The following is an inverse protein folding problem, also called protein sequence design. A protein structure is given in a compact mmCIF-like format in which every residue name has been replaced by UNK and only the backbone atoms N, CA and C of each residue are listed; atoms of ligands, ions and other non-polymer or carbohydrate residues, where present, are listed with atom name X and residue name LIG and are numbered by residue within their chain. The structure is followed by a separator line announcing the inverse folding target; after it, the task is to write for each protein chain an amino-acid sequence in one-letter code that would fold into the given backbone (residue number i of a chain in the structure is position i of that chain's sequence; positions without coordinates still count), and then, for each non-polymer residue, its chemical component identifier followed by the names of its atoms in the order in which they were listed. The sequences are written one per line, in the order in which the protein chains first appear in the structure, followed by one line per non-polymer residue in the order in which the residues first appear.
data_IF_496067596370
#
_entry.id   IF_496067596370
#
_cell.length_a   1.000
_cell.length_b   1.000
_cell.length_c   1.000
_cell.angle_alpha   90.00
_cell.angle_beta   90.00
_cell.angle_gamma   90.00
#
_symmetry.space_group_name_H-M   'P 1'
#
loop_
_entity.id
_entity.type
_entity.pdbx_description
1 polymer ?
#
# COMPACT_ATOMS: atom_id res chain seq x y z
N UNK A 1 17.92 2.83 -9.83
CA UNK A 1 18.44 3.55 -8.23
C UNK A 1 16.72 3.95 -8.13
N UNK A 2 15.45 4.24 -8.37
CA UNK A 2 14.55 3.99 -7.76
C UNK A 2 13.96 2.68 -7.08
N UNK A 3 14.03 1.46 -7.77
CA UNK A 3 14.18 0.13 -7.08
C UNK A 3 15.23 0.28 -6.20
N UNK A 4 16.06 0.63 -5.88
CA UNK A 4 17.23 0.43 -4.61
C UNK A 4 16.64 1.41 -3.38
N UNK A 5 16.15 2.69 -4.16
CA UNK A 5 15.98 3.41 -2.76
C UNK A 5 14.46 3.48 -2.30
N UNK A 6 13.29 2.41 -2.81
CA UNK A 6 12.32 1.81 -2.06
C UNK A 6 13.05 0.24 -1.28
N UNK A 7 13.42 -0.08 -1.66
CA UNK A 7 14.43 -1.00 -0.58
C UNK A 7 15.31 -0.60 0.28
N UNK A 8 16.14 0.23 0.32
CA UNK A 8 16.85 1.17 1.33
C UNK A 8 15.52 1.62 2.34
N UNK A 9 14.29 2.19 2.18
CA UNK A 9 13.70 2.74 2.52
C UNK A 9 13.85 4.62 2.36
N UNK A 10 14.60 4.79 1.56
CA UNK A 10 14.70 6.30 0.94
C UNK A 10 13.53 6.64 0.29
N UNK A 11 12.64 5.71 -0.27
CA UNK A 11 11.47 6.13 -0.83
C UNK A 11 10.22 5.50 0.07
N UNK A 12 8.95 6.68 0.70
CA UNK A 12 8.71 6.24 1.73
C UNK A 12 7.02 5.67 1.40
N UNK A 13 6.84 6.08 -0.42
CA UNK A 13 4.87 5.79 -0.09
C UNK A 13 4.87 4.89 -1.78
N UNK A 14 4.07 4.21 -2.09
CA UNK A 14 4.13 4.08 -3.73
C UNK A 14 2.29 4.49 -3.49
N UNK A 15 2.28 4.76 -4.84
CA UNK A 15 0.94 5.52 -5.50
C UNK A 15 0.92 4.76 -6.79
N UNK A 16 -0.81 5.15 -7.52
CA UNK A 16 -1.00 4.91 -8.97
C UNK A 16 -0.56 5.55 -10.00
N UNK A 17 -0.67 6.75 -10.15
CA UNK A 17 -0.90 7.93 -10.72
C UNK A 17 -2.32 7.19 -11.56
N UNK A 18 -3.34 7.06 -11.00
CA UNK A 18 -4.49 6.42 -12.39
C UNK A 18 -4.54 7.00 -13.23
N UNK A 19 -4.67 6.25 -14.40
CA UNK A 19 -4.84 6.72 -16.00
C UNK A 19 -4.19 8.44 -16.04
N UNK A 20 -3.45 8.65 -15.70
CA UNK A 20 -2.51 9.84 -16.37
C UNK A 20 -0.90 9.50 -15.59
N UNK A 21 -0.48 8.60 -16.43
CA UNK A 21 1.22 8.14 -16.34
C UNK A 21 1.29 6.91 -15.26
N UNK A 22 0.14 6.22 -14.59
CA UNK A 22 -0.24 4.64 -14.27
C UNK A 22 -1.30 3.98 -13.73
N UNK A 23 -1.57 3.06 -13.12
CA UNK A 23 -2.60 2.45 -13.07
C UNK A 23 -3.17 2.26 -11.66
N UNK A 24 -4.57 2.06 -12.01
CA UNK A 24 -5.33 2.24 -10.53
C UNK A 24 -5.16 0.52 -9.84
N UNK A 25 -5.26 -0.26 -10.51
CA UNK A 25 -4.97 -1.87 -9.91
C UNK A 25 -3.52 -2.63 -9.59
N UNK A 26 -2.65 -1.58 -9.65
CA UNK A 26 -1.16 -1.98 -9.63
C UNK A 26 -0.74 -1.46 -8.74
N UNK A 27 -0.93 -0.19 -7.45
CA UNK A 27 -0.21 0.07 -6.28
C UNK A 27 0.52 -1.18 -5.76
N UNK A 28 -0.82 -2.11 -5.24
CA UNK A 28 0.02 -3.10 -4.26
C UNK A 28 0.66 -4.22 -5.15
N UNK A 29 0.52 -4.47 -6.23
CA UNK A 29 1.21 -5.81 -6.89
C UNK A 29 2.67 -5.05 -7.43
N UNK A 30 2.83 -3.65 -7.61
CA UNK A 30 4.06 -3.36 -8.00
C UNK A 30 4.78 -3.45 -6.87
N UNK A 31 4.18 -2.69 -5.34
CA UNK A 31 5.01 -3.02 -4.34
C UNK A 31 5.56 -4.32 -3.98
N UNK A 32 5.25 -5.40 -4.11
CA UNK A 32 5.21 -6.94 -4.05
C UNK A 32 6.71 -7.11 -4.81
N UNK A 33 6.44 -6.73 -6.58
CA UNK A 33 7.21 -7.25 -7.37
C UNK A 33 8.89 -6.55 -7.46
N UNK A 34 8.56 -4.92 -6.44
CA UNK A 34 9.69 -4.63 -6.44
C UNK A 34 10.58 -5.06 -5.90
N UNK A 35 9.52 -5.29 -4.36
CA UNK A 35 9.95 -6.08 -3.53
C UNK A 35 10.87 -7.79 -3.38
N UNK A 36 10.37 -8.73 -4.58
CA UNK A 36 10.56 -9.46 -5.05
C UNK A 36 12.00 -9.46 -5.43
N UNK A 37 11.92 -8.40 -6.65
CA UNK A 37 13.21 -8.18 -7.59
C UNK A 37 14.57 -7.59 -7.03
N UNK A 38 14.21 -6.95 -5.38
CA UNK A 38 15.14 -6.60 -4.78
C UNK A 38 15.57 -7.24 -3.65
N UNK A 39 15.13 -8.99 -3.60
CA UNK A 39 15.65 -9.88 -2.87
C UNK A 39 16.49 -10.53 -3.45
N UNK A 40 15.96 -10.37 -5.30
CA UNK A 40 16.76 -11.42 -5.73
C UNK A 40 17.79 -10.93 -6.26
N UNK A 41 18.43 -9.68 -5.89
CA UNK A 41 19.29 -9.09 -6.93
C UNK A 41 20.14 -8.46 -5.51
N UNK A 42 19.81 -8.63 -4.43
CA UNK A 42 20.30 -7.86 -3.26
C UNK A 42 20.71 -8.65 -2.07
N UNK A 43 19.85 -10.10 -2.39
CA UNK A 43 19.95 -10.97 -0.88
C UNK A 43 18.71 -10.52 -0.49
N UNK A 44 18.64 -10.76 0.93
CA UNK A 44 18.05 -10.62 2.33
C UNK A 44 18.35 -9.02 2.90
N UNK A 45 17.31 -8.41 3.41
CA UNK A 45 17.20 -7.26 3.97
C UNK A 45 17.60 -7.33 5.77
N UNK A 46 18.51 -6.86 6.27
CA UNK A 46 19.31 -6.45 7.61
C UNK A 46 17.67 -5.67 8.18
N UNK A 47 17.39 -6.44 9.41
CA UNK A 47 16.55 -5.39 10.21
C UNK A 47 17.18 -4.60 11.26
N UNK A 48 17.31 -3.05 10.95
CA UNK A 48 18.40 -2.53 11.45
C UNK A 48 17.99 -1.94 13.45
N UNK A 49 16.98 -2.96 13.56
CA UNK A 49 16.38 -3.44 15.25
C UNK A 49 16.83 -4.65 15.58
N UNK A 50 17.52 -5.36 14.54
CA UNK A 50 18.25 -6.23 15.26
C UNK A 50 19.36 -6.79 15.87
N UNK A 51 19.58 -6.93 17.12
CA UNK A 51 20.91 -6.84 18.07
C UNK A 51 22.60 -6.90 17.02
N UNK A 52 22.41 -7.07 16.25
CA UNK A 52 24.03 -7.91 14.93
C UNK A 52 24.15 -6.47 14.43
N UNK A 53 25.26 -6.64 13.84
CA UNK A 53 26.05 -5.82 12.79
C UNK A 53 24.96 -6.22 11.46
N UNK A 54 24.50 -4.76 10.96
CA UNK A 54 23.52 -4.29 10.20
C UNK A 54 23.80 -4.93 8.48
N UNK A 55 24.27 -6.23 8.64
CA UNK A 55 24.86 -6.72 7.01
C UNK A 55 23.56 -7.79 7.19
N UNK A 56 23.06 -7.88 5.94
CA UNK A 56 22.10 -8.84 5.25
C UNK A 56 22.61 -10.52 6.40
N UNK A 57 21.31 -11.07 6.69
CA UNK A 57 21.20 -12.06 7.85
C UNK A 57 21.21 -12.96 6.66
N UNK A 58 22.32 -13.44 6.07
CA UNK A 58 22.26 -14.50 4.92
C UNK A 58 21.88 -15.69 5.41
N UNK A 59 21.19 -16.15 6.79
CA UNK A 59 20.93 -17.17 7.25
C UNK A 59 19.22 -16.84 7.93
N UNK A 60 18.51 -15.77 7.13
CA UNK A 60 16.89 -15.23 8.01
C UNK A 60 16.62 -16.17 7.30
N UNK A 61 15.54 -16.92 7.97
CA UNK A 61 14.41 -18.06 8.11
C UNK A 61 13.38 -17.51 7.12
N UNK A 62 12.74 -15.65 6.89
CA UNK A 62 11.89 -15.06 6.34
C UNK A 62 12.43 -13.71 5.80
N UNK A 63 11.39 -13.01 5.38
CA UNK A 63 11.48 -11.54 4.54
C UNK A 63 10.86 -10.34 5.84
N UNK A 64 10.66 -10.35 6.83
CA UNK A 64 9.39 -9.97 7.95
C UNK A 64 9.74 -8.34 7.43
N UNK A 65 11.09 -8.04 7.71
CA UNK A 65 11.47 -7.07 7.88
C UNK A 65 11.42 -5.91 6.78
N UNK A 66 11.58 -6.66 5.53
CA UNK A 66 11.34 -6.39 3.87
C UNK A 66 10.11 -6.03 3.80
N UNK A 67 8.82 -7.14 4.28
CA UNK A 67 7.61 -7.57 4.20
C UNK A 67 6.99 -6.14 4.73
N UNK A 68 7.36 -5.68 5.91
CA UNK A 68 6.84 -4.53 6.92
C UNK A 68 7.20 -3.18 6.12
N UNK A 69 8.44 -3.21 5.83
CA UNK A 69 8.68 -2.15 4.76
C UNK A 69 8.51 -1.71 3.79
N UNK A 70 7.59 -3.10 2.93
CA UNK A 70 7.03 -2.63 1.97
C UNK A 70 5.39 -2.67 2.55
N UNK A 71 5.01 -3.15 2.80
CA UNK A 71 3.52 -2.90 3.25
C UNK A 71 3.19 -1.46 3.84
N UNK A 72 4.13 -0.90 4.27
CA UNK A 72 4.06 0.52 4.64
C UNK A 72 3.63 1.72 3.99
N UNK A 73 4.36 1.36 2.25
CA UNK A 73 4.15 2.01 1.59
C UNK A 73 3.23 2.61 1.02
N UNK A 74 2.01 1.65 0.72
CA UNK A 74 0.54 1.76 0.32
C UNK A 74 -0.48 1.65 1.60
N UNK A 75 0.08 1.40 2.84
CA UNK A 75 -1.04 1.29 3.86
C UNK A 75 -0.63 2.19 4.78
N UNK A 76 0.08 2.47 5.49
CA UNK A 76 0.53 3.50 7.22
C UNK A 76 0.87 4.87 6.76
N UNK A 77 2.17 4.76 5.30
CA UNK A 77 2.70 5.72 5.05
C UNK A 77 2.00 6.93 4.43
N UNK A 78 1.21 6.63 2.87
CA UNK A 78 0.26 7.51 3.00
C UNK A 78 -0.64 8.05 3.95
N UNK A 79 -1.36 6.99 4.69
CA UNK A 79 -2.16 7.38 5.89
C UNK A 79 -1.68 8.89 6.66
N UNK A 80 -0.55 8.44 6.97
CA UNK A 80 0.58 9.54 7.92
C UNK A 80 0.61 10.75 6.63
N UNK A 81 0.90 11.18 5.83
CA UNK A 81 1.40 12.22 5.00
C UNK A 81 0.22 12.79 4.55
N UNK A 82 -0.73 12.13 4.24
CA UNK A 82 -2.24 12.71 4.55
C UNK A 82 -2.89 13.04 5.68
N UNK A 83 -2.64 12.95 6.70
CA UNK A 83 -3.07 13.51 7.95
C UNK A 83 -4.28 12.30 8.63
N UNK A 84 -4.52 11.41 7.84
CA UNK A 84 -5.37 10.66 8.00
C UNK A 84 -5.01 9.44 8.70
N UNK A 85 -4.16 9.20 9.47
CA UNK A 85 -3.63 7.50 10.24
C UNK A 85 -4.13 7.66 11.35
N UNK A 86 -5.26 8.52 11.98
CA UNK A 86 -5.91 8.17 13.14
C UNK A 86 -7.26 7.22 12.83
N UNK A 87 -7.70 7.01 11.49
CA UNK A 87 -8.91 6.22 10.98
C UNK A 87 -7.71 5.22 10.32
N UNK A 88 -6.89 5.58 9.43
CA UNK A 88 -6.62 4.54 8.33
C UNK A 88 -5.41 3.89 8.29
N UNK A 89 -5.38 3.01 7.37
CA UNK A 89 -3.93 2.73 6.79
C UNK A 89 -2.88 1.63 7.77
N UNK A 90 -3.85 0.63 8.76
CA UNK A 90 -3.04 -0.26 9.77
C UNK A 90 -4.32 -1.18 10.46
N UNK A 91 -4.17 -2.34 10.79
CA UNK A 91 -4.78 -2.77 11.52
C UNK A 91 -4.33 -2.58 13.18
N UNK A 92 -4.99 -1.87 13.45
CA UNK A 92 -4.57 -1.56 14.78
C UNK A 92 -6.21 -1.02 15.72
N UNK A 93 -6.82 -1.26 16.96
CA UNK A 93 -7.53 -0.90 18.06
C UNK A 93 -7.53 0.17 18.02
N UNK A 94 -9.43 0.56 17.38
CA UNK A 94 -9.73 2.61 17.23
C UNK A 94 -9.75 2.71 16.11
N UNK A 95 -9.09 2.03 15.18
CA UNK A 95 -9.28 2.61 13.87
C UNK A 95 -10.44 2.45 12.86
N UNK A 96 -11.00 2.70 11.66
CA UNK A 96 -11.38 2.00 10.87
C UNK A 96 -11.25 0.84 10.42
N UNK A 97 -12.83 -0.15 10.23
CA UNK A 97 -12.08 -1.48 10.17
C UNK A 97 -12.33 -1.76 8.60
N UNK A 98 -11.13 -1.12 8.13
CA UNK A 98 -11.14 -1.40 6.21
C UNK A 98 -9.75 -2.60 6.54
N UNK A 99 -10.73 -3.73 5.71
CA UNK A 99 -9.67 -5.11 5.60
C UNK A 99 -10.13 -5.59 4.28
N UNK A 100 -8.33 -6.24 4.20
CA UNK A 100 -8.66 -7.04 2.76
C UNK A 100 -8.08 -8.23 3.27
N UNK A 101 -9.13 -9.77 2.61
CA UNK A 101 -8.60 -10.66 3.30
C UNK A 101 -8.08 -11.62 1.72
N UNK A 102 -7.18 -12.33 1.90
CA UNK A 102 -6.06 -13.05 0.67
C UNK A 102 -5.74 -13.91 1.12
N UNK A 103 -6.09 -15.39 0.02
CA UNK A 103 -5.73 -16.65 -0.31
C UNK A 103 -4.09 -16.28 -0.42
N UNK A 104 -3.66 -16.82 0.39
CA UNK A 104 -1.72 -16.69 0.04
C UNK A 104 -0.95 -16.82 -0.92
N UNK A 105 -1.63 -17.98 -1.76
CA UNK A 105 -1.20 -17.81 -3.24
C UNK A 105 -1.66 -16.68 -4.39
N UNK A 106 -2.86 -15.71 -4.08
CA UNK A 106 -3.31 -14.64 -4.73
C UNK A 106 -2.85 -13.27 -4.00
N UNK A 107 -1.86 -13.30 -2.79
CA UNK A 107 -1.66 -12.57 -2.06
C UNK A 107 -0.91 -10.70 -2.83
N UNK A 108 -1.18 -9.90 -2.77
CA UNK A 108 -1.09 -8.50 -4.00
C UNK A 108 -1.50 -8.64 -5.48
N UNK A 109 -2.32 -9.77 -5.38
CA UNK A 109 -3.01 -9.87 -6.78
C UNK A 109 -4.30 -10.10 -7.04
N UNK A 110 -5.38 -10.41 -6.46
CA UNK A 110 -6.72 -10.70 -6.33
C UNK A 110 -6.84 -11.05 -4.80
N UNK A 111 -7.81 -10.08 -4.13
CA UNK A 111 -8.12 -10.33 -2.85
C UNK A 111 -9.57 -11.34 -3.08
N UNK A 112 -10.10 -12.12 -2.19
CA UNK A 112 -10.70 -12.43 -1.61
C UNK A 112 -12.04 -11.66 -1.05
N UNK A 113 -12.10 -11.04 -0.11
CA UNK A 113 -13.14 -9.91 -0.01
C UNK A 113 -12.53 -8.58 0.44
N UNK A 114 -13.24 -7.41 0.14
CA UNK A 114 -12.77 -6.17 0.88
C UNK A 114 -13.39 -5.92 1.66
N UNK A 115 -13.58 -5.50 2.82
CA UNK A 115 -14.82 -5.12 3.80
C UNK A 115 -13.76 -3.38 4.07
N UNK A 116 -15.24 -2.78 3.96
CA UNK A 116 -15.07 -1.44 4.32
C UNK A 116 -15.99 -0.69 5.91
N UNK A 117 -15.26 -0.29 6.70
CA UNK A 117 -16.18 0.00 7.84
C UNK A 117 -16.60 -1.46 8.61
N UNK A 118 -16.03 -2.36 8.44
CA UNK A 118 -16.93 -3.77 8.75
C UNK A 118 -17.33 -4.58 8.22
N UNK A 119 -17.92 -3.67 6.87
CA UNK A 119 -19.34 -4.33 5.93
C UNK A 119 -18.40 -4.82 4.87
N UNK A 120 -18.81 -6.32 4.26
CA UNK A 120 -17.93 -6.55 3.06
C UNK A 120 -18.67 -5.47 1.58
N UNK A 121 -17.60 -4.89 0.88
CA UNK A 121 -18.15 -3.78 0.01
C UNK A 121 -17.85 -4.64 -1.14
N UNK A 122 -16.51 -6.09 -1.20
CA UNK A 122 -16.55 -6.75 -2.67
C UNK A 122 -15.62 -8.09 -2.53
N UNK A 123 -16.18 -8.90 -3.28
CA UNK A 123 -15.98 -10.04 -2.89
C UNK A 123 -15.51 -10.80 -4.13
N UNK A 124 -14.73 -11.89 -4.35
CA UNK A 124 -14.90 -12.61 -5.57
C UNK A 124 -16.18 -13.90 -4.77
N UNK A 125 -17.11 -13.84 -6.11
CA UNK A 125 -18.15 -14.83 -5.81
C UNK A 125 -18.56 -15.20 -7.31
N UNK A 126 -18.80 -17.00 -6.93
CA UNK A 126 -18.92 -17.29 -7.95
C UNK A 126 -20.28 -17.29 -9.11
N UNK A 127 -21.25 -18.14 -9.39
CA UNK A 127 -22.55 -17.60 -10.03
C UNK A 127 -23.60 -17.51 -8.84
N UNK A 128 -24.51 -16.43 -8.89
CA UNK A 128 -25.21 -16.31 -7.90
C UNK A 128 -26.64 -17.46 -7.71
N UNK A 129 -26.69 -17.99 -8.68
CA UNK A 129 -28.06 -19.01 -8.71
C UNK A 129 -27.44 -20.80 -8.76
N UNK A 130 -26.47 -20.33 -8.37
CA UNK A 130 -25.47 -21.81 -8.08
C UNK A 130 -25.94 -22.05 -6.50
N UNK A 131 -26.09 -23.04 -5.93
CA UNK A 131 -26.49 -23.92 -4.56
C UNK A 131 -25.61 -23.47 -3.37
N UNK A 132 -23.86 -22.81 -3.77
CA UNK A 132 -23.28 -22.34 -2.88
C UNK A 132 -22.36 -21.62 -3.62
N UNK A 133 -21.78 -20.03 -2.63
CA UNK A 133 -20.81 -18.80 -3.89
C UNK A 133 -19.80 -19.21 -4.67
N UNK A 134 -19.45 -20.70 -4.79
CA UNK A 134 -17.91 -20.44 -5.34
C UNK A 134 -18.08 -21.57 -7.19
N UNK A 135 -19.17 -22.18 -7.08
CA UNK A 135 -19.05 -22.46 -8.81
C UNK A 135 -18.69 -21.48 -9.49
N UNK A 136 -18.43 -21.23 -11.29
CA UNK A 136 -17.82 -20.48 -11.65
C UNK A 136 -19.02 -19.88 -12.28
N UNK A 137 -18.56 -18.50 -13.23
CA UNK A 137 -17.71 -17.81 -13.17
C UNK A 137 -17.17 -17.19 -11.70
N UNK A 138 -16.46 -17.41 -10.88
CA UNK A 138 -15.94 -16.42 -10.02
C UNK A 138 -15.45 -15.46 -10.76
N UNK A 139 -15.43 -14.41 -10.40
CA UNK A 139 -14.91 -12.78 -10.66
C UNK A 139 -15.39 -11.82 -9.36
N UNK A 140 -15.12 -10.51 -9.12
CA UNK A 140 -15.64 -9.49 -8.41
C UNK A 140 -16.94 -9.27 -8.44
N UNK A 141 -17.83 -9.10 -7.84
CA UNK A 141 -19.03 -8.45 -7.32
C UNK A 141 -18.73 -7.64 -6.40
N UNK A 142 -19.90 -6.38 -6.53
CA UNK A 142 -20.01 -5.73 -5.33
C UNK A 142 -20.94 -6.87 -4.46
N UNK A 143 -20.69 -6.06 -3.01
CA UNK A 143 -21.61 -7.07 -2.45
C UNK A 143 -22.43 -5.96 -1.02
N UNK A 144 -23.43 -5.94 -0.37
CA UNK A 144 -24.09 -5.22 0.59
C UNK A 144 -23.32 -4.28 0.74
N UNK A 145 -22.34 -4.25 1.33
CA UNK A 145 -21.37 -3.28 1.53
C UNK A 145 -21.35 -1.77 0.49
N UNK A 146 -21.77 -2.42 -0.47
CA UNK A 146 -21.38 -1.62 -1.75
C UNK A 146 -23.02 -0.69 -2.22
N UNK A 147 -24.18 -1.06 -1.16
CA UNK A 147 -25.53 -0.85 -1.79
C UNK A 147 -26.03 0.43 -0.56
N UNK A 148 -26.88 1.38 -1.29
CA UNK A 148 -27.87 1.86 -0.41
C UNK A 148 -27.22 2.78 0.62
N UNK A 149 -27.69 2.38 1.67
CA UNK A 149 -26.93 3.45 3.13
C UNK A 149 -26.01 2.56 3.60
N UNK A 150 -25.45 1.01 3.31
CA UNK A 150 -24.41 0.92 3.46
C UNK A 150 -22.79 1.51 3.25
N UNK A 151 -22.89 2.62 1.98
CA UNK A 151 -21.89 3.16 1.54
C UNK A 151 -21.29 4.15 2.50
N UNK A 152 -23.03 4.88 2.69
CA UNK A 152 -22.62 6.07 3.51
C UNK A 152 -21.91 5.92 5.02
N UNK A 153 -22.64 4.61 5.50
CA UNK A 153 -21.95 4.03 6.76
C UNK A 153 -20.68 3.54 7.28
N UNK A 154 -20.00 2.66 6.05
CA UNK A 154 -19.27 2.05 5.78
C UNK A 154 -17.79 3.01 5.52
N UNK A 155 -18.44 4.56 5.36
CA UNK A 155 -17.47 5.23 4.20
C UNK A 155 -17.33 6.52 5.10
N UNK A 156 -15.62 7.06 4.75
CA UNK A 156 -15.07 8.46 5.48
C UNK A 156 -15.11 9.40 4.29
N UNK A 157 -15.27 10.14 4.45
CA UNK A 157 -15.06 11.55 3.12
C UNK A 157 -13.91 12.77 4.46
N UNK A 158 -13.02 12.37 3.61
CA UNK A 158 -12.00 13.14 4.06
C UNK A 158 -12.19 14.77 3.85
N UNK A 159 -11.86 15.58 4.82
CA UNK A 159 -11.69 17.20 4.97
C UNK A 159 -11.37 17.92 5.29
N UNK A 160 -10.70 19.30 4.96
CA UNK A 160 -10.34 19.90 6.24
C UNK A 160 -11.23 20.33 7.28
N UNK A 161 -10.38 20.77 8.36
CA UNK A 161 -10.64 21.19 9.62
C UNK A 161 -11.93 22.36 9.62
N UNK A 162 -11.34 23.60 8.26
CA UNK A 162 -11.78 24.55 8.27
C UNK A 162 -13.37 24.21 7.20
N UNK A 163 -13.24 23.28 6.35
CA UNK A 163 -14.88 22.74 6.09
C UNK A 163 -15.59 21.86 7.19
N UNK A 164 -14.72 21.23 7.82
CA UNK A 164 -15.80 20.77 9.04
C UNK A 164 -16.57 21.38 10.06
N UNK A 165 -15.65 22.84 10.17
CA UNK A 165 -15.99 23.77 11.08
C UNK A 165 -17.12 24.16 10.59
N UNK A 166 -17.10 24.59 9.07
CA UNK A 166 -17.97 25.20 8.30
C UNK A 166 -19.28 24.73 7.76
N UNK A 167 -19.50 23.60 8.66
CA UNK A 167 -20.87 22.87 8.63
C UNK A 167 -21.17 22.20 7.32
N UNK A 168 -19.88 21.96 6.12
CA UNK A 168 -20.07 21.48 4.79
C UNK A 168 -21.13 19.97 4.77
N UNK A 169 -20.98 18.94 5.77
CA UNK A 169 -21.96 18.01 5.73
C UNK A 169 -23.38 18.55 5.65
N UNK A 170 -23.70 19.20 6.52
CA UNK A 170 -25.39 19.80 6.66
C UNK A 170 -25.31 20.76 5.07
N UNK A 171 -24.64 21.99 5.00
CA UNK A 171 -25.02 22.75 3.75
C UNK A 171 -25.24 22.06 2.29
N UNK A 172 -24.24 21.00 2.40
CA UNK A 172 -24.16 20.28 1.20
C UNK A 172 -25.13 18.68 0.78
N UNK A 173 -25.72 18.76 2.35
CA UNK A 173 -26.66 17.02 2.50
C UNK A 173 -25.96 16.04 2.49
N UNK A 174 -24.54 15.75 2.81
CA UNK A 174 -23.96 14.88 2.54
C UNK A 174 -24.03 13.68 3.81
N UNK A 175 -24.19 12.48 3.24
CA UNK A 175 -25.18 11.58 3.83
C UNK A 175 -23.19 10.43 4.77
N UNK A 176 -21.96 10.89 4.39
CA UNK A 176 -21.15 9.95 4.88
C UNK A 176 -20.68 10.64 5.82
N UNK A 177 -19.92 10.24 6.63
CA UNK A 177 -18.97 10.74 7.76
C UNK A 177 -17.81 11.13 7.49
N UNK A 178 -17.94 12.64 8.25
CA UNK A 178 -17.14 13.41 7.81
C UNK A 178 -15.73 13.09 8.80
N UNK A 179 -14.56 13.23 8.20
CA UNK A 179 -13.09 13.17 9.13
C UNK A 179 -12.38 14.17 8.63
N UNK A 180 -12.13 15.54 9.70
CA UNK A 180 -11.07 16.38 9.29
C UNK A 180 -9.62 15.63 8.98
N UNK A 181 -8.96 15.93 8.39
CA UNK A 181 -7.72 15.66 7.88
C UNK A 181 -6.89 16.65 9.07
N UNK A 182 -5.67 15.95 10.01
CA UNK A 182 -5.19 16.72 11.24
C UNK A 182 -3.65 16.34 11.05
N UNK A 183 -2.32 16.64 11.68
CA UNK A 183 -1.42 16.70 12.19
C UNK A 183 -0.03 16.23 10.71
N UNK A 184 -0.48 17.07 9.49
CA UNK A 184 0.40 16.85 8.24
C UNK A 184 1.49 18.04 8.26
N UNK A 185 1.61 19.11 8.74
CA UNK A 185 2.11 20.43 8.83
C UNK A 185 3.90 19.86 9.49
N UNK A 186 3.69 19.13 10.43
CA UNK A 186 5.28 18.78 11.02
C UNK A 186 5.60 17.14 10.77
N UNK A 187 4.81 16.72 10.05
CA UNK A 187 5.39 15.31 9.36
C UNK A 187 6.59 15.32 8.58
N UNK A 188 7.89 14.17 8.90
CA UNK A 188 9.34 14.64 8.21
C UNK A 188 9.32 12.84 7.91
N UNK A 189 10.45 13.12 7.31
CA UNK A 189 11.14 11.73 6.58
C UNK A 189 10.92 10.71 7.77
N UNK A 190 11.75 11.01 9.05
CA UNK A 190 11.91 10.06 10.55
C UNK A 190 10.48 9.67 10.71
N UNK A 191 8.98 10.16 10.16
CA UNK A 191 7.97 9.86 10.65
C UNK A 191 7.47 8.65 9.95
N UNK A 192 8.00 8.20 8.57
CA UNK A 192 7.89 7.27 7.64
C UNK A 192 8.22 5.94 8.60
N UNK A 193 7.20 5.30 8.74
CA UNK A 193 7.24 3.81 9.32
C UNK A 193 8.00 3.13 8.29
N UNK A 194 8.97 2.59 8.47
CA UNK A 194 9.98 1.30 8.38
C UNK A 194 10.70 2.14 6.53
N UNK A 195 10.68 3.67 6.80
CA UNK A 195 11.43 3.94 5.13
C UNK A 195 11.41 5.41 5.63
N UNK A 196 12.30 5.43 6.86
CA UNK A 196 12.95 6.84 7.24
C UNK A 196 13.95 7.13 6.95
N UNK A 197 14.91 6.33 5.78
CA UNK A 197 16.43 6.48 5.58
C UNK A 197 16.51 7.73 4.75
N UNK A 198 17.71 9.34 4.93
CA UNK A 198 17.68 10.11 4.41
C UNK A 198 18.87 9.98 4.29
N UNK A 199 19.51 9.76 2.61
CA UNK A 199 20.63 9.56 2.34
C UNK A 199 21.05 11.02 2.07
N UNK A 200 22.24 11.51 1.55
CA UNK A 200 23.10 12.30 0.50
C UNK A 200 23.08 11.75 -0.81
N UNK A 201 21.66 12.35 -1.31
CA UNK A 201 21.68 12.05 -3.28
C UNK A 201 22.29 13.03 -3.82
N UNK A 202 23.45 12.25 -5.13
CA UNK A 202 24.17 12.79 -5.69
C UNK A 202 23.49 12.09 -7.28
N UNK A 203 23.22 13.19 -8.22
CA UNK A 203 22.70 13.03 -9.64
C UNK A 203 23.76 13.66 -10.28
N UNK A 204 24.35 12.83 -11.31
CA UNK A 204 25.09 13.63 -12.21
C UNK A 204 24.09 14.21 -13.44
N UNK A 205 24.63 15.62 -13.18
CA UNK A 205 24.18 16.14 -14.55
C UNK A 205 23.85 15.51 -16.18
N UNK A 206 24.95 15.01 -16.28
CA UNK A 206 25.25 14.41 -17.62
C UNK A 206 25.32 12.94 -17.82
N UNK A 207 25.38 12.07 -16.95
CA UNK A 207 25.46 10.97 -17.20
C UNK A 207 23.87 10.08 -16.50
N UNK A 208 23.36 10.47 -15.57
CA UNK A 208 22.68 10.65 -14.74
C UNK A 208 22.80 9.12 -14.04
N UNK A 209 23.75 9.13 -13.63
CA UNK A 209 24.39 8.31 -12.07
C UNK A 209 24.17 8.77 -11.00
N UNK A 210 23.20 7.82 -10.54
CA UNK A 210 22.14 8.32 -8.44
C UNK A 210 23.49 7.40 -7.91
N UNK A 211 23.87 8.05 -7.02
CA UNK A 211 24.72 7.78 -5.86
C UNK A 211 23.67 8.18 -4.82
N UNK A 212 23.77 7.68 -3.19
CA UNK A 212 23.12 7.60 -1.99
C UNK A 212 24.71 7.40 -1.62
N UNK A 213 25.19 8.04 -0.08
CA UNK A 213 25.97 8.46 0.79
C UNK A 213 27.10 7.81 -0.07
N UNK A 214 27.28 8.26 -1.17
CA UNK A 214 29.06 7.95 -2.11
C UNK A 214 28.44 6.74 -3.36
N UNK A 215 27.57 5.60 -2.66
CA UNK A 215 27.10 4.64 -3.18
C UNK A 215 26.52 4.65 -4.38
N UNK A 216 27.18 4.38 -5.54
CA UNK A 216 26.27 4.02 -7.26
C UNK A 216 25.29 3.29 -6.65
N UNK A 217 24.05 3.47 -7.09
CA UNK A 217 22.68 2.78 -7.49
C UNK A 217 22.21 2.21 -8.34
N UNK A 218 23.02 1.13 -8.96
CA UNK A 218 22.74 0.52 -10.09
C UNK A 218 22.11 -0.60 -10.16
N UNK A 219 21.43 -1.46 -10.42
CA UNK A 219 20.66 -2.81 -10.66
C UNK A 219 19.85 -3.00 -12.29
N UNK A 220 20.15 -4.31 -12.61
CA UNK A 220 20.10 -5.11 -14.03
C UNK A 220 18.33 -4.75 -13.63
N UNK A 221 17.56 -4.43 -15.17
CA UNK A 221 16.25 -4.66 -15.56
C UNK A 221 15.53 -6.22 -15.20
N UNK A 222 14.85 -6.46 -14.86
CA UNK A 222 13.88 -8.10 -14.17
C UNK A 222 13.17 -8.44 -15.93
N UNK A 223 13.95 -9.29 -16.46
CA UNK A 223 13.19 -10.05 -17.35
C UNK A 223 11.73 -11.15 -17.22
N UNK A 224 11.75 -10.82 -15.90
CA UNK A 224 10.32 -11.74 -15.34
C UNK A 224 9.91 -11.36 -14.23
N UNK A 225 9.13 -11.33 -13.85
CA UNK A 225 8.51 -10.82 -12.51
C UNK A 225 7.17 -12.36 -12.02
N UNK A 226 7.19 -12.24 -11.00
CA UNK A 226 5.80 -12.73 -10.34
C UNK A 226 4.78 -12.12 -10.11
N UNK A 227 3.79 -12.62 -10.36
CA UNK A 227 2.15 -12.03 -10.34
C UNK A 227 1.79 -11.58 -11.29
N UNK A 228 2.13 -12.39 -12.66
CA UNK A 228 1.73 -11.98 -13.61
C UNK A 228 1.10 -12.80 -14.43
N UNK A 229 1.74 -13.38 -15.71
CA UNK A 229 1.08 -14.00 -17.05
C UNK A 229 0.26 -15.35 -15.96
N UNK A 230 0.72 -15.74 -14.65
CA UNK A 230 -0.05 -16.86 -14.18
C UNK A 230 -1.32 -16.39 -13.92
N UNK A 231 -1.84 -15.57 -13.41
CA UNK A 231 -2.81 -15.02 -12.69
C UNK A 231 -3.87 -14.22 -13.30
N UNK A 232 -3.54 -13.64 -14.66
CA UNK A 232 -4.30 -12.79 -15.68
C UNK A 232 -4.53 -13.53 -16.58
N UNK A 233 -5.52 -13.07 -17.34
CA UNK A 233 -6.12 -13.94 -18.76
C UNK A 233 -5.67 -12.89 -19.72
N UNK A 234 -5.40 -11.78 -19.43
CA UNK A 234 -4.62 -10.72 -20.23
C UNK A 234 -3.91 -10.00 -19.54
#
# INVERSE_FOLDING_TARGET
AEDILHDLGAISMMSSDSQAMGRVGEVIIRTWQNAHKMKQQRGWLANPLATGTGEAEENSRNDNFRAKRYISKYTINPAIAHGISHEVGSIEPGKWADLVIWRPAFFGIKPSIILKGGFIAMAAMGDPNASIPTPQPVHYRPMFGSFGGAVAKGSLTFVSQAAQAAGVKERFGLAKTLSAVKNIRSVRKQNMIHNNYLPSMEIDPQTYLVRADGQLLTCEPATSLPMTQRYFLF
#
